data_IF_843899801689
#
_entry.id   IF_843899801689
#
_cell.length_a   1.000
_cell.length_b   1.000
_cell.length_c   1.000
_cell.angle_alpha   90.00
_cell.angle_beta   90.00
_cell.angle_gamma   90.00
#
_symmetry.space_group_name_H-M   'P 1'
#
loop_
_entity.id
_entity.type
_entity.pdbx_description
1 polymer ?
#
# COMPACT_ATOMS: atom_id res chain seq x y z
N UNK A 1 -25.70 24.77 -12.12
CA UNK A 1 -24.48 23.48 -11.92
C UNK A 1 -23.20 24.34 -11.67
N UNK A 2 -22.68 23.59 -10.69
CA UNK A 2 -21.09 24.15 -10.65
C UNK A 2 -20.65 23.34 -11.61
N UNK A 3 -19.63 24.59 -12.52
CA UNK A 3 -18.88 23.86 -13.33
C UNK A 3 -17.21 24.00 -12.43
N UNK A 4 -16.40 22.33 -12.60
CA UNK A 4 -15.78 22.18 -11.87
C UNK A 4 -14.35 22.60 -13.04
N UNK A 5 -13.58 23.59 -11.86
CA UNK A 5 -12.34 24.06 -12.46
C UNK A 5 -11.43 22.84 -13.52
N UNK A 6 -10.80 23.85 -14.03
CA UNK A 6 -9.24 23.13 -14.96
C UNK A 6 -8.68 21.74 -13.88
N UNK A 7 -8.27 22.57 -12.75
CA UNK A 7 -7.42 21.71 -11.96
C UNK A 7 -7.97 20.59 -11.51
N UNK A 8 -9.36 20.84 -10.44
CA UNK A 8 -10.57 19.58 -10.65
C UNK A 8 -10.77 18.39 -12.18
N UNK A 9 -11.03 18.81 -13.35
CA UNK A 9 -11.06 18.50 -14.62
C UNK A 9 -10.21 17.18 -14.28
N UNK A 10 -8.91 18.01 -14.81
CA UNK A 10 -7.87 17.54 -14.88
C UNK A 10 -7.22 16.42 -13.77
N UNK A 11 -7.36 16.66 -12.36
CA UNK A 11 -7.11 15.65 -11.16
C UNK A 11 -7.96 14.12 -11.80
N UNK A 12 -9.51 14.55 -12.26
CA UNK A 12 -10.10 13.85 -12.12
C UNK A 12 -9.94 12.46 -13.34
N UNK A 13 -9.60 13.35 -14.37
CA UNK A 13 -9.18 12.40 -15.56
C UNK A 13 -7.56 11.79 -15.35
N UNK A 14 -6.96 12.39 -14.71
CA UNK A 14 -5.31 11.60 -14.30
C UNK A 14 -6.07 10.49 -13.93
N UNK A 15 -6.51 10.68 -12.61
CA UNK A 15 -6.86 9.70 -11.54
C UNK A 15 -8.11 8.29 -11.76
N UNK A 16 -8.87 8.74 -12.54
CA UNK A 16 -9.59 7.65 -13.15
C UNK A 16 -9.84 7.13 -14.57
N UNK A 17 -9.10 7.88 -15.51
CA UNK A 17 -8.54 7.36 -16.86
C UNK A 17 -7.29 7.54 -17.11
N UNK A 18 -6.20 8.48 -17.00
CA UNK A 18 -4.71 7.71 -17.12
C UNK A 18 -4.02 6.92 -16.34
N UNK A 19 -4.43 7.10 -15.00
CA UNK A 19 -3.79 6.40 -14.22
C UNK A 19 -4.41 4.39 -14.30
N UNK A 20 -5.46 4.08 -14.42
CA UNK A 20 -6.10 2.80 -14.78
C UNK A 20 -5.42 2.48 -15.76
N UNK A 21 -6.18 3.09 -16.73
CA UNK A 21 -6.39 2.49 -18.30
C UNK A 21 -4.72 2.63 -18.61
N UNK A 22 -4.10 4.10 -18.88
CA UNK A 22 -2.80 3.99 -19.66
C UNK A 22 -1.86 3.40 -18.75
N UNK A 23 -1.55 3.36 -17.59
CA UNK A 23 -0.26 3.60 -16.90
C UNK A 23 -0.62 2.04 -15.96
N UNK A 24 -2.27 1.27 -15.97
CA UNK A 24 -2.32 0.12 -15.54
C UNK A 24 -2.31 -0.18 -14.13
N UNK A 25 -2.30 1.12 -13.48
CA UNK A 25 -2.13 1.19 -12.01
C UNK A 25 -2.53 0.87 -10.99
N UNK A 26 -2.15 0.20 -9.76
CA UNK A 26 -3.13 -0.51 -8.78
C UNK A 26 -4.08 0.32 -8.20
N UNK A 27 -5.26 -0.03 -7.76
CA UNK A 27 -5.73 0.89 -7.20
C UNK A 27 -5.51 1.42 -5.91
N UNK A 28 -4.79 0.50 -5.02
CA UNK A 28 -4.03 1.07 -3.84
C UNK A 28 -3.21 2.43 -4.39
N UNK A 29 -2.52 2.21 -5.23
CA UNK A 29 -1.47 3.55 -5.90
C UNK A 29 -2.60 4.44 -6.25
N UNK A 30 -3.36 4.39 -6.73
CA UNK A 30 -4.61 5.24 -7.09
C UNK A 30 -4.87 5.83 -6.03
N UNK A 31 -5.46 5.39 -4.87
CA UNK A 31 -5.65 5.89 -3.35
C UNK A 31 -4.78 6.88 -2.72
N UNK A 32 -3.62 5.86 -2.84
CA UNK A 32 -2.25 7.16 -2.35
C UNK A 32 -1.57 8.48 -3.31
N UNK A 33 -2.52 8.38 -4.57
CA UNK A 33 -2.41 9.73 -5.55
C UNK A 33 -3.34 10.47 -4.88
N UNK A 34 -4.61 10.15 -5.13
CA UNK A 34 -5.60 10.88 -4.15
C UNK A 34 -5.56 11.52 -3.00
N UNK A 35 -5.20 10.66 -2.00
CA UNK A 35 -4.21 11.14 -0.93
C UNK A 35 -3.68 12.41 -0.54
N UNK A 36 -2.47 12.29 -1.95
CA UNK A 36 -1.45 13.35 -2.17
C UNK A 36 -2.47 14.90 -2.42
N UNK A 37 -3.14 14.41 -3.31
CA UNK A 37 -4.07 15.57 -4.25
C UNK A 37 -5.17 16.22 -2.77
N UNK A 38 -5.88 15.40 -2.27
CA UNK A 38 -6.97 15.73 -0.84
C UNK A 38 -5.90 16.58 -0.04
N UNK A 39 -4.80 16.43 0.50
CA UNK A 39 -3.78 17.39 1.66
C UNK A 39 -3.39 18.58 0.92
N UNK A 40 -2.73 18.38 -0.41
CA UNK A 40 -2.38 19.33 -1.39
C UNK A 40 -3.68 20.71 -1.52
N UNK A 41 -5.18 19.94 -1.81
CA UNK A 41 -5.92 20.72 -1.72
C UNK A 41 -6.48 21.80 -0.51
N UNK A 42 -6.75 20.70 0.90
CA UNK A 42 -6.40 21.23 1.92
C UNK A 42 -5.28 22.17 2.12
N UNK A 43 -4.04 22.51 1.88
CA UNK A 43 -3.49 23.34 1.94
C UNK A 43 -3.61 24.36 1.50
N UNK A 44 -3.97 24.48 0.28
CA UNK A 44 -4.03 25.41 -0.68
C UNK A 44 -5.43 26.79 -0.06
N UNK A 45 -6.57 25.69 0.24
CA UNK A 45 -7.51 26.44 1.18
C UNK A 45 -7.12 26.50 2.62
N UNK A 46 -6.25 26.22 3.32
CA UNK A 46 -5.67 26.66 4.86
C UNK A 46 -4.94 27.24 5.16
N UNK A 47 -3.85 27.56 4.20
CA UNK A 47 -2.86 28.27 3.90
C UNK A 47 -2.92 29.11 2.62
N UNK A 48 -3.33 29.13 1.58
CA UNK A 48 -3.34 29.96 0.63
C UNK A 48 -4.92 30.83 0.73
N UNK A 49 -5.74 30.31 1.25
CA UNK A 49 -6.68 30.49 1.53
C UNK A 49 -7.69 30.90 -0.10
N UNK A 50 -7.25 30.05 -0.71
CA UNK A 50 -7.96 29.75 -2.26
C UNK A 50 -8.93 28.29 -1.56
N UNK A 51 -9.82 28.56 -1.84
CA UNK A 51 -11.38 27.62 -2.03
C UNK A 51 -11.24 27.12 -3.33
N UNK A 52 -11.90 25.41 -2.87
CA UNK A 52 -11.59 24.49 -3.94
C UNK A 52 -12.15 24.58 -5.12
N UNK A 53 -13.50 25.22 -5.10
CA UNK A 53 -14.14 25.59 -6.12
C UNK A 53 -13.91 26.92 -7.08
N UNK A 54 -12.54 27.40 -6.68
CA UNK A 54 -11.67 28.41 -7.00
C UNK A 54 -10.03 27.95 -6.99
N UNK A 55 -9.94 26.89 -7.35
CA UNK A 55 -8.33 26.40 -7.85
C UNK A 55 -8.65 26.25 -9.04
N UNK A 56 -7.51 26.82 -9.67
CA UNK A 56 -7.07 26.83 -10.94
C UNK A 56 -5.27 25.94 -11.45
N UNK A 57 -5.56 25.34 -12.18
CA UNK A 57 -4.32 24.93 -12.75
C UNK A 57 -3.02 25.75 -13.23
N UNK A 58 -3.63 27.47 -12.53
CA UNK A 58 -2.25 28.34 -12.62
C UNK A 58 -1.92 28.71 -10.77
N UNK A 59 -2.68 27.82 -10.17
CA UNK A 59 -2.43 28.15 -9.05
C UNK A 59 -1.62 27.10 -8.64
N UNK A 60 -1.09 26.01 -9.39
CA UNK A 60 -0.27 24.76 -9.43
C UNK A 60 0.90 25.16 -10.22
N UNK A 61 1.55 25.91 -8.83
CA UNK A 61 2.68 26.36 -9.45
C UNK A 61 4.28 25.61 -8.68
N UNK A 62 5.71 25.83 -8.79
CA UNK A 62 6.34 25.74 -8.07
C UNK A 62 6.83 25.96 -6.51
N UNK A 63 6.07 27.66 -6.81
CA UNK A 63 6.20 27.91 -5.21
C UNK A 63 5.17 27.53 -4.19
N UNK A 64 4.10 27.29 -5.27
CA UNK A 64 2.54 26.65 -3.96
C UNK A 64 3.14 25.05 -3.90
N UNK A 65 3.86 24.43 -4.64
CA UNK A 65 3.88 22.91 -4.22
C UNK A 65 5.37 23.08 -3.34
N UNK A 66 6.48 23.82 -3.70
CA UNK A 66 7.22 24.15 -2.39
C UNK A 66 6.85 24.65 -0.93
N UNK A 67 5.92 25.33 -0.47
CA UNK A 67 5.36 25.60 0.02
C UNK A 67 4.54 24.37 0.92
N UNK A 68 3.65 23.85 -0.06
CA UNK A 68 2.93 22.65 0.22
C UNK A 68 3.66 21.72 1.08
N UNK A 69 5.16 21.22 0.32
CA UNK A 69 5.98 20.25 0.84
C UNK A 69 6.64 20.92 1.77
N UNK A 70 6.87 21.94 2.63
CA UNK A 70 7.62 22.35 3.56
C UNK A 70 6.33 22.04 4.79
N UNK A 71 4.94 22.86 4.08
CA UNK A 71 4.33 23.03 5.20
C UNK A 71 4.02 21.10 5.82
N UNK A 72 4.05 19.80 4.98
CA UNK A 72 4.49 18.80 5.42
C UNK A 72 5.40 18.02 6.53
N UNK A 73 6.93 18.55 6.07
CA UNK A 73 7.85 18.77 6.81
C UNK A 73 7.54 19.57 8.40
N UNK A 74 7.55 21.27 8.45
CA UNK A 74 7.50 21.76 9.37
C UNK A 74 6.28 21.66 10.63
N UNK A 75 4.87 21.27 9.87
CA UNK A 75 4.12 21.78 10.68
C UNK A 75 3.46 19.97 10.53
N UNK A 76 3.08 19.55 9.82
CA UNK A 76 2.75 18.32 9.50
C UNK A 76 3.74 17.14 10.33
N UNK A 77 4.84 16.92 10.41
CA UNK A 77 6.01 16.56 10.77
C UNK A 77 6.18 15.06 10.44
N UNK A 78 5.74 15.36 8.69
CA UNK A 78 6.10 14.15 7.88
C UNK A 78 7.33 13.87 7.96
N UNK A 79 7.73 12.27 7.87
CA UNK A 79 9.15 12.29 7.38
C UNK A 79 9.13 12.41 5.60
N UNK A 80 10.70 12.62 5.84
CA UNK A 80 11.08 12.87 4.31
C UNK A 80 10.91 11.94 3.09
N UNK A 81 10.69 10.75 3.68
CA UNK A 81 10.46 9.52 2.73
C UNK A 81 8.60 10.09 2.46
N UNK A 82 7.98 10.35 3.30
CA UNK A 82 6.58 10.91 3.24
C UNK A 82 6.58 11.80 1.79
N UNK A 83 7.39 12.98 2.22
CA UNK A 83 7.46 14.81 1.49
C UNK A 83 7.74 13.99 -0.01
N UNK A 84 8.95 13.27 0.34
CA UNK A 84 9.28 12.85 -1.17
C UNK A 84 8.06 11.96 -2.02
N UNK A 85 7.58 11.01 -1.20
CA UNK A 85 6.49 10.37 -1.88
C UNK A 85 4.82 11.45 -2.68
N UNK A 86 5.17 12.64 -1.96
CA UNK A 86 3.95 13.26 -2.26
C UNK A 86 4.43 14.46 -3.54
N UNK A 87 5.83 14.34 -3.76
CA UNK A 87 6.28 14.72 -4.49
C UNK A 87 6.43 14.48 -5.79
N UNK A 88 6.72 12.84 -5.42
CA UNK A 88 6.87 12.07 -6.77
C UNK A 88 5.50 12.17 -7.37
N UNK A 89 3.92 12.05 -6.76
CA UNK A 89 3.14 12.11 -7.07
C UNK A 89 2.84 13.37 -8.05
N UNK A 90 3.00 14.75 -7.29
CA UNK A 90 2.79 15.84 -7.62
C UNK A 90 3.56 15.49 -9.16
N UNK A 91 4.74 15.33 -9.77
CA UNK A 91 6.15 15.48 -10.51
C UNK A 91 5.25 14.38 -11.33
N UNK A 92 4.29 13.20 -10.93
CA UNK A 92 3.56 12.46 -11.98
C UNK A 92 2.77 12.91 -12.84
N UNK A 93 2.02 13.81 -11.76
CA UNK A 93 0.90 14.41 -12.46
C UNK A 93 0.98 15.65 -13.73
N UNK A 94 2.04 16.21 -13.21
CA UNK A 94 3.09 17.83 -13.83
C UNK A 94 3.34 17.06 -15.05
N UNK A 95 3.63 16.32 -14.96
CA UNK A 95 4.25 15.20 -16.62
C UNK A 95 3.08 14.84 -17.71
N UNK A 96 2.14 14.52 -17.16
CA UNK A 96 1.20 13.91 -17.30
C UNK A 96 0.41 15.17 -18.24
N UNK A 97 0.45 15.95 -17.20
CA UNK A 97 -0.19 17.35 -17.89
C UNK A 97 0.84 18.23 -18.91
N UNK A 98 1.57 18.05 -19.13
CA UNK A 98 2.87 18.19 -20.21
C UNK A 98 2.21 17.86 -21.59
N UNK A 99 1.29 16.44 -21.77
CA UNK A 99 1.11 16.18 -22.84
C UNK A 99 -0.55 16.12 -23.06
N UNK A 100 -1.47 17.15 -22.39
CA UNK A 100 -2.76 17.42 -22.20
C UNK A 100 -2.66 19.10 -21.94
N UNK A 101 -2.24 19.51 -21.30
CA UNK A 101 -1.98 21.35 -21.14
C UNK A 101 -0.49 21.95 -21.20
N UNK A 102 -0.25 21.85 -23.23
CA UNK A 102 0.78 22.27 -23.72
C UNK A 102 0.91 23.79 -23.18
N UNK A 103 0.25 24.99 -23.28
CA UNK A 103 0.17 26.06 -23.52
C UNK A 103 0.88 26.58 -22.25
N UNK A 104 1.03 25.53 -21.07
CA UNK A 104 1.96 25.70 -19.53
C UNK A 104 3.26 25.14 -19.42
N UNK A 105 3.83 25.02 -20.32
CA UNK A 105 5.19 23.80 -20.41
C UNK A 105 5.77 23.98 -19.69
N UNK A 106 6.30 24.93 -19.36
CA UNK A 106 7.14 26.00 -18.26
C UNK A 106 7.45 25.81 -16.69
N UNK A 107 5.45 25.82 -16.77
CA UNK A 107 5.08 25.61 -15.66
C UNK A 107 5.12 23.95 -14.92
N UNK A 108 4.94 23.07 -15.78
CA UNK A 108 5.08 21.65 -15.56
C UNK A 108 6.69 21.37 -15.49
N UNK A 109 7.47 22.37 -16.50
CA UNK A 109 9.20 21.79 -16.24
C UNK A 109 9.56 22.58 -14.59
N UNK A 110 9.04 23.37 -14.35
CA UNK A 110 9.17 23.96 -13.19
C UNK A 110 9.09 23.40 -11.54
N UNK A 111 7.80 22.33 -12.21
CA UNK A 111 7.32 21.82 -10.97
C UNK A 111 8.32 20.41 -10.94
N UNK A 112 8.72 19.89 -11.99
CA UNK A 112 9.20 18.44 -12.27
C UNK A 112 10.71 18.79 -11.71
N UNK A 113 11.42 20.00 -11.85
CA UNK A 113 12.62 20.60 -11.46
C UNK A 113 13.31 20.10 -9.79
N UNK A 114 11.59 20.31 -9.28
CA UNK A 114 12.05 20.00 -7.65
C UNK A 114 12.45 18.95 -7.14
N UNK A 115 14.35 19.11 -6.68
CA UNK A 115 14.85 17.91 -5.80
C UNK A 115 14.04 17.53 -4.87
N UNK A 116 14.21 15.87 -4.98
CA UNK A 116 13.95 15.32 -3.79
C UNK A 116 15.03 15.59 -2.63
N UNK A 117 14.21 15.34 -1.60
CA UNK A 117 14.94 15.40 -0.50
C UNK A 117 16.14 14.28 -0.06
N UNK A 118 17.29 14.37 0.69
CA UNK A 118 18.05 13.16 0.75
C UNK A 118 17.42 12.62 2.15
N UNK A 119 17.25 11.42 1.96
CA UNK A 119 16.79 10.93 3.25
C UNK A 119 17.77 10.04 3.90
N UNK A 120 18.05 10.26 5.01
CA UNK A 120 19.02 9.41 5.63
C UNK A 120 18.46 7.77 6.19
N UNK A 121 19.44 6.88 5.46
CA UNK A 121 19.05 5.15 5.25
C UNK A 121 18.87 5.40 6.72
N UNK A 122 17.76 4.59 7.35
CA UNK A 122 17.41 4.31 8.51
C UNK A 122 18.51 2.79 8.54
N UNK A 123 18.82 2.46 9.62
CA UNK A 123 19.92 1.64 9.98
C UNK A 123 18.14 0.45 10.39
N UNK A 124 18.31 -0.97 9.53
CA UNK A 124 17.02 -2.02 10.25
C UNK A 124 17.27 -2.88 11.00
N UNK A 125 16.32 -2.49 11.97
CA UNK A 125 16.52 -3.63 13.27
C UNK A 125 15.81 -4.60 12.98
N UNK A 126 17.00 -5.93 12.63
CA UNK A 126 16.39 -7.33 12.41
C UNK A 126 16.09 -7.88 13.90
N UNK A 127 15.18 -8.39 14.24
CA UNK A 127 15.18 -9.74 15.17
C UNK A 127 16.61 -10.75 15.21
N UNK A 128 16.78 -11.08 16.15
CA UNK A 128 17.72 -12.41 16.53
C UNK A 128 17.46 -13.27 16.33
N UNK A 129 17.94 -14.76 16.14
CA UNK A 129 17.15 -15.88 16.21
C UNK A 129 16.36 -16.00 17.61
N UNK A 130 16.99 -15.83 18.66
CA UNK A 130 16.27 -15.94 19.88
C UNK A 130 15.34 -14.99 19.84
N UNK A 131 15.29 -14.16 19.41
CA UNK A 131 14.02 -13.12 19.54
C UNK A 131 12.92 -13.37 18.64
N UNK A 132 13.38 -14.17 18.00
CA UNK A 132 12.38 -14.93 16.81
C UNK A 132 11.48 -15.99 17.75
N UNK A 133 12.48 -16.87 18.04
CA UNK A 133 11.70 -18.22 18.86
C UNK A 133 10.75 -17.67 20.11
N UNK A 134 11.17 -16.38 20.83
CA UNK A 134 10.54 -15.52 21.84
C UNK A 134 9.56 -15.33 21.43
N UNK A 135 9.61 -14.71 20.36
CA UNK A 135 8.34 -14.51 19.24
C UNK A 135 7.04 -15.37 18.79
N UNK A 136 7.93 -16.61 18.62
CA UNK A 136 6.80 -17.78 18.30
C UNK A 136 6.47 -18.20 19.60
N UNK A 137 6.57 -18.43 20.55
CA UNK A 137 6.51 -18.98 22.15
C UNK A 137 5.26 -17.80 22.72
N UNK A 138 5.09 -16.50 21.92
CA UNK A 138 3.98 -15.75 22.84
C UNK A 138 2.93 -16.12 22.51
N UNK A 139 2.56 -16.92 21.29
CA UNK A 139 0.78 -17.34 21.28
C UNK A 139 0.26 -18.81 21.73
N UNK A 140 -0.57 -18.81 22.95
CA UNK A 140 -1.11 -19.58 23.70
C UNK A 140 -2.02 -20.39 22.51
N UNK A 141 -0.96 -21.91 22.22
CA UNK A 141 -1.57 -22.65 21.16
C UNK A 141 -2.76 -23.89 21.75
N UNK A 142 -2.95 -23.85 22.92
CA UNK A 142 -3.81 -24.25 23.68
C UNK A 142 -5.26 -23.44 23.25
N UNK A 143 -5.09 -22.55 22.48
CA UNK A 143 -6.45 -21.39 22.25
C UNK A 143 -6.44 -21.68 20.47
N UNK A 144 -8.17 -21.53 20.07
CA UNK A 144 -7.86 -21.11 18.64
C UNK A 144 -7.19 -19.52 18.54
N UNK A 145 -6.97 -18.61 18.69
CA UNK A 145 -6.62 -17.82 18.57
C UNK A 145 -5.16 -17.88 18.59
N UNK A 146 -4.53 -18.36 19.77
CA UNK A 146 -3.08 -18.49 19.47
C UNK A 146 -2.88 -19.40 18.72
N UNK A 147 -3.15 -20.53 18.14
CA UNK A 147 -3.14 -21.37 17.08
C UNK A 147 -3.01 -20.48 15.56
N UNK A 148 -3.66 -19.69 15.78
CA UNK A 148 -4.10 -18.64 14.41
C UNK A 148 -2.75 -17.71 14.36
N UNK A 149 -3.00 -17.38 15.10
CA UNK A 149 -1.29 -15.89 15.41
C UNK A 149 0.01 -16.99 15.10
N UNK A 150 0.43 -18.13 15.90
CA UNK A 150 1.29 -18.80 15.59
C UNK A 150 1.73 -19.07 14.06
N UNK A 151 0.47 -19.80 13.45
CA UNK A 151 0.13 -20.24 11.97
C UNK A 151 0.64 -18.74 11.27
N UNK A 152 0.36 -18.02 11.72
CA UNK A 152 0.44 -16.68 11.50
C UNK A 152 2.08 -16.28 11.25
N UNK A 153 2.35 -16.32 12.44
CA UNK A 153 4.03 -16.17 12.32
C UNK A 153 5.19 -16.97 11.93
N UNK A 154 4.70 -18.00 11.96
CA UNK A 154 5.36 -19.49 11.53
C UNK A 154 5.88 -19.24 10.03
N UNK A 155 4.87 -19.16 9.55
CA UNK A 155 4.14 -18.81 7.91
C UNK A 155 5.07 -17.76 7.38
N UNK A 156 4.90 -16.47 8.00
CA UNK A 156 5.54 -15.38 7.89
C UNK A 156 7.35 -15.53 7.92
N UNK A 157 7.62 -16.04 8.76
CA UNK A 157 8.92 -16.27 8.84
C UNK A 157 9.71 -16.83 8.38
N UNK A 158 8.79 -18.09 7.71
CA UNK A 158 9.48 -19.34 6.99
C UNK A 158 9.58 -18.53 5.38
N UNK A 159 8.46 -18.12 5.45
CA UNK A 159 8.29 -17.80 3.36
C UNK A 159 8.49 -16.18 3.50
N UNK A 160 8.47 -15.35 4.41
CA UNK A 160 9.62 -13.85 3.90
C UNK A 160 8.17 -12.87 2.92
N UNK A 161 6.94 -13.94 3.04
CA UNK A 161 5.83 -13.18 2.68
C UNK A 161 5.42 -12.02 3.18
N UNK A 162 4.71 -10.92 2.35
CA UNK A 162 4.23 -9.89 2.83
C UNK A 162 3.06 -10.00 3.65
N UNK A 163 2.51 -8.74 4.46
CA UNK A 163 1.73 -8.76 5.44
C UNK A 163 0.21 -8.57 4.18
N UNK A 164 0.08 -8.27 3.19
CA UNK A 164 -0.50 -8.21 2.08
C UNK A 164 -0.69 -9.93 1.77
N UNK A 165 0.22 -9.91 0.90
CA UNK A 165 0.63 -11.80 0.73
C UNK A 165 -0.28 -12.60 1.35
N UNK A 166 0.01 -12.30 3.03
CA UNK A 166 -0.45 -13.49 3.75
C UNK A 166 -2.59 -13.26 4.08
N UNK A 167 -2.33 -11.92 3.80
CA UNK A 167 -4.23 -11.77 4.38
C UNK A 167 -5.13 -11.97 2.41
N UNK A 168 -3.98 -12.09 1.87
CA UNK A 168 -4.76 -13.03 0.33
C UNK A 168 -4.75 -14.10 0.10
N UNK A 169 -4.47 -14.98 1.11
CA UNK A 169 -3.66 -16.13 0.70
C UNK A 169 -5.51 -16.68 1.44
N UNK A 170 -5.82 -17.83 0.56
CA UNK A 170 -7.00 -18.46 0.23
C UNK A 170 -6.25 -19.88 0.43
N UNK A 171 -7.51 -21.05 0.95
CA UNK A 171 -7.19 -22.04 1.66
C UNK A 171 -6.89 -22.84 0.69
N UNK A 172 -7.04 -22.90 -0.58
CA UNK A 172 -6.15 -23.53 -1.69
C UNK A 172 -4.67 -22.97 -2.70
N UNK A 173 -4.48 -21.57 -1.50
CA UNK A 173 -3.16 -21.27 -1.98
C UNK A 173 -1.98 -22.39 -0.84
N UNK A 174 -2.54 -23.02 -0.19
CA UNK A 174 -1.55 -24.05 0.31
C UNK A 174 -1.65 -25.87 0.44
N UNK A 175 -1.10 -26.37 -0.25
CA UNK A 175 -0.98 -27.83 -0.07
C UNK A 175 0.08 -28.63 0.62
N UNK A 176 -1.06 -29.50 1.58
CA UNK A 176 -0.59 -29.59 3.19
C UNK A 176 -0.80 -31.60 2.97
N UNK A 177 -1.12 -31.64 1.86
CA UNK A 177 -1.77 -33.42 1.90
C UNK A 177 -0.13 -34.25 1.50
N UNK A 178 0.43 -34.03 0.57
CA UNK A 178 1.22 -34.55 -0.58
C UNK A 178 2.87 -33.72 -0.17
N UNK A 179 3.61 -34.41 0.11
CA UNK A 179 5.19 -33.76 -0.25
C UNK A 179 5.49 -33.88 -2.03
N UNK A 180 6.13 -32.77 -2.21
CA UNK A 180 6.50 -31.98 -1.33
C UNK A 180 5.61 -30.58 -1.24
N UNK A 181 5.02 -30.38 0.66
CA UNK A 181 4.59 -29.27 0.93
C UNK A 181 4.75 -27.97 0.55
N UNK A 182 3.77 -27.34 -0.14
CA UNK A 182 3.79 -26.18 -1.05
C UNK A 182 2.64 -24.84 -0.37
N UNK A 183 3.34 -24.40 -0.57
CA UNK A 183 2.36 -22.27 -0.65
C UNK A 183 2.34 -22.09 -1.49
N UNK A 184 1.60 -21.39 -2.54
CA UNK A 184 1.87 -20.47 -3.58
C UNK A 184 0.71 -18.85 -2.95
N UNK A 185 1.72 -18.34 -3.33
CA UNK A 185 1.95 -16.74 -3.00
C UNK A 185 1.74 -15.79 -3.94
N UNK A 186 0.85 -14.94 -4.23
CA UNK A 186 0.77 -13.86 -5.40
C UNK A 186 1.15 -12.84 -4.89
N UNK A 187 2.12 -12.14 -5.32
CA UNK A 187 3.11 -10.83 -4.75
C UNK A 187 2.12 -9.59 -6.23
N UNK A 188 3.30 -8.66 -5.53
CA UNK A 188 3.14 -7.69 -6.30
C UNK A 188 3.10 -7.79 -8.11
N UNK A 189 2.01 -6.91 -8.92
CA UNK A 189 1.82 -7.32 -10.41
C UNK A 189 1.73 -8.50 -10.16
N UNK A 190 1.28 -9.42 -9.56
CA UNK A 190 0.17 -10.46 -9.67
C UNK A 190 1.30 -11.61 -10.04
N UNK A 191 2.39 -11.50 -9.55
CA UNK A 191 3.66 -12.60 -9.73
C UNK A 191 3.62 -13.53 -8.67
N UNK A 192 3.45 -14.66 -8.96
CA UNK A 192 2.85 -16.04 -8.36
C UNK A 192 4.34 -15.99 -7.91
N UNK A 193 4.61 -17.11 -7.00
CA UNK A 193 5.90 -17.60 -6.21
C UNK A 193 5.02 -18.74 -5.65
N UNK A 194 5.77 -20.13 -5.82
CA UNK A 194 5.53 -21.19 -5.07
C UNK A 194 6.61 -21.82 -4.05
N UNK A 195 6.49 -21.79 -3.04
CA UNK A 195 7.62 -22.00 -1.66
C UNK A 195 7.17 -23.35 -0.88
N UNK A 196 8.40 -23.91 -0.72
CA UNK A 196 8.19 -24.94 -0.05
C UNK A 196 8.24 -25.01 1.31
N UNK A 197 7.47 -26.01 2.23
CA UNK A 197 6.92 -25.48 3.28
C UNK A 197 7.73 -26.94 4.15
N UNK A 198 8.29 -26.58 5.45
CA UNK A 198 9.11 -27.16 6.31
C UNK A 198 7.83 -28.26 7.04
N UNK A 199 8.10 -29.76 7.45
CA UNK A 199 7.17 -30.36 8.28
C UNK A 199 6.67 -29.83 9.62
N UNK A 200 7.57 -29.13 10.08
CA UNK A 200 7.00 -28.42 11.60
C UNK A 200 5.68 -27.41 11.14
N UNK A 201 6.19 -26.57 10.27
CA UNK A 201 5.29 -24.98 9.49
C UNK A 201 3.80 -26.22 9.47
N UNK A 202 3.90 -27.44 8.48
CA UNK A 202 3.55 -27.78 8.00
C UNK A 202 2.26 -28.34 9.47
N UNK A 203 2.84 -28.88 10.11
CA UNK A 203 2.05 -29.07 11.68
C UNK A 203 1.16 -28.25 12.55
N UNK A 204 1.95 -26.81 12.34
CA UNK A 204 0.92 -26.12 12.90
C UNK A 204 -0.20 -25.17 11.74
N UNK A 205 0.27 -25.12 10.98
CA UNK A 205 -0.94 -25.13 10.13
C UNK A 205 -2.00 -26.19 9.62
N UNK A 206 -1.97 -27.74 9.98
CA UNK A 206 -2.90 -28.54 10.12
C UNK A 206 -3.49 -28.37 11.32
N UNK A 207 -2.72 -27.81 12.51
CA UNK A 207 -3.47 -27.81 13.98
C UNK A 207 -4.15 -26.44 13.79
N UNK A 208 -4.23 -25.49 12.88
CA UNK A 208 -4.96 -24.14 13.14
C UNK A 208 -6.08 -24.73 12.22
N UNK A 209 -5.80 -25.08 10.99
CA UNK A 209 -7.22 -25.45 10.07
C UNK A 209 -7.77 -26.24 10.55
N UNK A 210 -7.66 -27.55 11.67
CA UNK A 210 -8.37 -28.54 12.21
C UNK A 210 -8.99 -27.63 13.77
N UNK A 211 -8.77 -26.44 14.06
CA UNK A 211 -9.44 -25.88 14.76
C UNK A 211 -10.36 -24.88 14.20
N UNK A 212 -10.33 -24.69 12.91
CA UNK A 212 -11.75 -24.00 12.42
C UNK A 212 -12.53 -24.55 11.51
N UNK A 213 -12.35 -26.29 11.64
CA UNK A 213 -13.12 -27.07 10.62
C UNK A 213 -14.26 -26.62 10.42
N UNK A 214 -15.56 -25.96 11.44
CA UNK A 214 -16.52 -25.76 11.18
C UNK A 214 -16.78 -24.60 10.17
N UNK A 215 -15.69 -23.34 10.36
CA UNK A 215 -16.02 -22.70 9.31
C UNK A 215 -15.63 -23.06 7.49
N UNK A 216 -14.56 -23.68 7.59
CA UNK A 216 -14.00 -24.54 6.49
C UNK A 216 -15.25 -25.51 5.79
N UNK A 217 -15.52 -26.10 6.42
CA UNK A 217 -16.47 -27.50 5.76
C UNK A 217 -17.78 -26.74 5.07
N UNK A 218 -18.33 -25.61 5.45
CA UNK A 218 -19.15 -24.45 4.54
C UNK A 218 -18.63 -23.53 3.54
N UNK A 219 -17.07 -23.70 3.76
CA UNK A 219 -16.32 -22.63 2.99
C UNK A 219 -16.13 -22.81 1.52
N UNK A 220 -16.25 -22.41 0.37
CA UNK A 220 -15.84 -22.43 -0.93
C UNK A 220 -14.02 -22.54 -1.44
N UNK A 221 -13.13 -23.02 -1.81
CA UNK A 221 -12.18 -23.37 -2.25
C UNK A 221 -11.48 -21.73 -2.37
N UNK A 222 -11.96 -20.91 -2.60
CA UNK A 222 -11.45 -19.43 -2.71
C UNK A 222 -11.80 -18.51 -0.97
N UNK A 223 -12.05 -19.10 -0.33
CA UNK A 223 -11.92 -18.89 1.25
C UNK A 223 -10.50 -17.98 2.04
N UNK A 224 -10.81 -17.32 2.39
CA UNK A 224 -9.66 -17.14 3.15
C UNK A 224 -8.97 -17.95 4.18
N UNK A 225 -8.03 -17.83 3.96
CA UNK A 225 -7.03 -18.79 4.88
C UNK A 225 -6.56 -18.08 6.28
N UNK A 226 -6.66 -16.90 6.50
CA UNK A 226 -6.61 -16.42 7.85
C UNK A 226 -7.82 -15.29 7.43
N UNK A 227 -8.91 -15.19 8.70
CA UNK A 227 -9.81 -14.04 8.58
C UNK A 227 -10.09 -13.81 10.15
N UNK A 228 -10.31 -11.91 10.89
CA UNK A 228 -11.01 -11.88 12.06
C UNK A 228 -11.63 -13.11 12.29
N UNK A 229 -12.16 -12.41 13.81
CA UNK A 229 -13.65 -12.68 14.72
C UNK A 229 -14.53 -12.44 14.05
N UNK A 230 -14.57 -11.51 13.38
CA UNK A 230 -15.98 -11.38 11.98
C UNK A 230 -16.32 -11.99 10.66
N UNK A 231 -14.70 -12.95 10.50
CA UNK A 231 -15.29 -13.34 9.78
C UNK A 231 -14.90 -12.43 8.26
N UNK A 232 -14.10 -11.72 8.31
CA UNK A 232 -13.58 -10.76 7.30
C UNK A 232 -11.94 -11.07 6.81
#
# INVERSE_FOLDING_TARGET
MRTDTDFAKQISRYLSEYLPHERNVSSNTILSYRDAFVQYVEFMREKKGIKVEKLRLENFTKDNVLCFLNHLTDEKHCSVKTRNQRLAVIKSFSTWLQYVEVGRMEQWQKIRSIPAMRDMERKLNYLTLEGVKLLLEQPDANTPKGQRHLAILALMYETGMRVQELADLTVDSVRLDVEPYTIRIVGKGRKTRIVPLFKSIVDILRIYLKSEQHVLKSASIQHPLFYNTRGE
#
